data_IF_160209501345
#
_entry.id   IF_160209501345
#
_cell.length_a   1.000
_cell.length_b   1.000
_cell.length_c   1.000
_cell.angle_alpha   90.00
_cell.angle_beta   90.00
_cell.angle_gamma   90.00
#
_symmetry.space_group_name_H-M   'P 1'
#
loop_
_entity.id
_entity.type
_entity.pdbx_description
1 polymer ?
#
# COMPACT_ATOMS: atom_id res chain seq x y z
N UNK A 1 3.82 4.59 22.42
CA UNK A 1 2.92 5.26 22.38
C UNK A 1 2.41 5.23 20.73
N UNK A 2 0.72 5.31 20.52
CA UNK A 2 0.49 4.78 19.50
C UNK A 2 0.83 5.59 18.21
N UNK A 3 1.36 6.43 18.20
CA UNK A 3 2.09 7.29 17.57
C UNK A 3 1.90 7.15 16.19
N UNK A 4 1.16 6.77 14.95
CA UNK A 4 1.49 6.09 13.68
C UNK A 4 0.92 7.37 12.96
N UNK A 5 2.29 8.31 12.08
CA UNK A 5 1.71 9.30 11.58
C UNK A 5 0.90 8.72 9.64
N UNK A 6 -0.02 9.25 9.67
CA UNK A 6 -0.47 8.39 8.75
C UNK A 6 0.20 8.34 7.03
N UNK A 7 1.34 9.47 7.08
CA UNK A 7 2.41 8.98 5.79
C UNK A 7 3.21 8.74 5.92
N UNK A 8 3.25 7.98 7.45
CA UNK A 8 4.80 7.15 7.90
C UNK A 8 3.92 6.00 7.43
N UNK A 9 2.66 5.66 7.52
CA UNK A 9 1.67 4.31 7.17
C UNK A 9 1.97 4.05 5.73
N UNK A 10 1.42 5.00 5.19
CA UNK A 10 1.54 4.78 3.60
C UNK A 10 2.80 4.38 2.63
N UNK A 11 3.83 4.99 3.48
CA UNK A 11 5.15 5.07 2.90
C UNK A 11 5.81 3.77 3.18
N UNK A 12 5.52 3.16 4.21
CA UNK A 12 5.63 1.71 4.55
C UNK A 12 4.96 1.13 3.80
N UNK A 13 3.70 1.09 3.44
CA UNK A 13 3.18 0.34 2.71
C UNK A 13 3.61 0.51 1.60
N UNK A 14 4.14 1.18 0.83
CA UNK A 14 4.45 1.48 -0.52
C UNK A 14 5.81 0.71 -0.81
N UNK A 15 6.34 0.88 0.22
CA UNK A 15 8.30 -0.02 0.58
C UNK A 15 7.60 -0.92 0.86
N UNK A 16 6.83 -1.91 1.49
CA UNK A 16 6.46 -3.15 1.42
C UNK A 16 6.00 -3.72 -0.09
N UNK A 17 5.16 -3.13 -0.63
CA UNK A 17 5.04 -3.43 -2.24
C UNK A 17 6.16 -3.38 -3.13
N UNK A 18 7.20 -2.58 -2.92
CA UNK A 18 8.83 -2.20 -3.76
C UNK A 18 8.92 -3.84 -3.02
N UNK A 19 9.27 -4.25 -2.44
CA UNK A 19 10.08 -5.50 -1.40
C UNK A 19 9.37 -6.79 -2.18
N UNK A 20 8.57 -6.62 -1.94
CA UNK A 20 7.33 -7.53 -2.55
C UNK A 20 7.67 -8.38 -3.89
N UNK A 21 7.23 -7.01 -4.73
CA UNK A 21 7.84 -7.15 -6.45
C UNK A 21 9.10 -7.45 -6.47
N UNK A 22 9.93 -6.95 -5.99
CA UNK A 22 11.54 -7.36 -5.84
C UNK A 22 12.04 -8.88 -5.80
N UNK A 23 11.39 -9.96 -4.73
CA UNK A 23 11.07 -10.75 -4.19
C UNK A 23 10.45 -11.63 -5.83
N UNK A 24 9.03 -11.41 -5.77
CA UNK A 24 8.47 -11.85 -6.76
C UNK A 24 9.19 -12.40 -7.82
N UNK A 25 9.98 -10.91 -8.50
CA UNK A 25 10.76 -11.23 -9.66
C UNK A 25 12.05 -12.21 -9.81
N UNK A 26 12.78 -12.04 -8.75
CA UNK A 26 13.42 -12.95 -8.20
C UNK A 26 13.49 -14.57 -8.61
N UNK A 27 12.14 -14.75 -7.40
CA UNK A 27 11.10 -15.76 -7.84
C UNK A 27 10.82 -16.55 -9.27
N UNK A 28 10.40 -16.00 -10.01
CA UNK A 28 10.21 -15.62 -11.59
C UNK A 28 11.82 -15.88 -12.11
N UNK A 29 12.38 -15.65 -11.61
CA UNK A 29 13.65 -15.63 -12.39
C UNK A 29 14.00 -17.08 -11.92
N UNK A 30 14.18 -17.93 -10.97
CA UNK A 30 14.74 -18.60 -10.87
C UNK A 30 13.65 -19.90 -10.92
N UNK A 31 12.59 -19.98 -10.59
CA UNK A 31 11.43 -20.87 -11.69
C UNK A 31 12.31 -21.01 -13.13
N UNK A 32 12.46 -20.25 -13.86
CA UNK A 32 12.61 -19.94 -15.21
C UNK A 32 13.88 -20.51 -15.51
N UNK A 33 15.15 -20.70 -14.24
CA UNK A 33 16.38 -21.05 -14.41
C UNK A 33 16.03 -22.48 -14.22
N UNK A 34 15.03 -23.06 -13.16
CA UNK A 34 15.08 -24.12 -13.24
C UNK A 34 14.69 -25.26 -14.05
N UNK A 35 13.61 -24.39 -14.70
CA UNK A 35 12.65 -24.98 -15.90
C UNK A 35 13.98 -25.08 -17.45
N UNK A 36 14.51 -24.33 -17.52
CA UNK A 36 15.58 -24.27 -18.60
C UNK A 36 16.80 -25.09 -18.57
N UNK A 37 17.30 -25.41 -17.11
CA UNK A 37 18.00 -26.77 -16.48
C UNK A 37 17.59 -28.03 -16.82
N UNK A 38 16.14 -27.99 -16.99
CA UNK A 38 14.96 -29.28 -17.01
C UNK A 38 15.38 -29.83 -15.51
N UNK A 39 15.15 -29.04 -14.65
CA UNK A 39 15.11 -29.44 -13.30
C UNK A 39 13.51 -29.01 -13.00
N UNK A 40 13.01 -30.16 -11.64
CA UNK A 40 11.48 -29.54 -11.17
C UNK A 40 11.48 -28.35 -10.24
N UNK A 41 10.60 -27.87 -10.86
CA UNK A 41 10.25 -26.42 -10.46
C UNK A 41 8.90 -26.32 -9.66
N UNK A 42 8.62 -27.64 -8.95
CA UNK A 42 6.98 -27.28 -8.62
C UNK A 42 7.08 -26.64 -6.89
N UNK A 43 8.25 -27.15 -6.36
CA UNK A 43 8.04 -26.33 -4.91
C UNK A 43 8.24 -25.05 -5.26
N UNK A 44 9.27 -24.73 -6.32
CA UNK A 44 9.52 -22.88 -6.76
C UNK A 44 8.27 -22.39 -7.36
N UNK A 45 7.91 -23.01 -7.83
CA UNK A 45 6.42 -22.45 -8.73
C UNK A 45 5.33 -22.24 -7.12
N UNK A 46 5.31 -23.32 -6.61
CA UNK A 46 4.43 -22.88 -5.09
C UNK A 46 4.74 -21.78 -4.42
N UNK A 47 5.82 -21.75 -4.31
CA UNK A 47 6.43 -20.37 -3.43
C UNK A 47 6.22 -18.99 -4.29
N UNK A 48 6.34 -19.36 -5.31
CA UNK A 48 5.83 -18.05 -6.27
C UNK A 48 4.21 -17.70 -6.23
N UNK A 49 3.43 -18.51 -5.86
CA UNK A 49 2.19 -18.33 -5.89
C UNK A 49 2.24 -17.57 -4.76
N UNK A 50 2.46 -17.93 -3.66
CA UNK A 50 2.41 -17.86 -1.83
C UNK A 50 2.80 -16.23 -1.84
N UNK A 51 4.25 -15.91 -2.86
CA UNK A 51 4.32 -14.72 -3.09
C UNK A 51 3.77 -13.73 -3.75
N UNK A 52 3.24 -14.11 -4.73
CA UNK A 52 1.92 -13.51 -5.56
C UNK A 52 0.24 -12.90 -4.93
N UNK A 53 0.04 -13.96 -4.06
CA UNK A 53 -0.86 -13.30 -2.74
C UNK A 53 0.23 -12.42 -1.96
N UNK A 54 0.59 -12.79 -1.23
CA UNK A 54 1.55 -11.53 -0.22
C UNK A 54 1.68 -10.14 -1.71
N UNK A 55 1.94 -10.28 -2.79
CA UNK A 55 2.39 -8.63 -3.13
C UNK A 55 0.57 -8.50 -3.03
N UNK A 56 -0.27 -9.04 -3.69
CA UNK A 56 -1.46 -8.88 -3.66
C UNK A 56 -2.33 -8.20 -2.61
N UNK A 57 -1.98 -8.61 -1.64
CA UNK A 57 -2.51 -8.43 0.06
C UNK A 57 -1.27 -6.81 0.62
N UNK A 58 -0.17 -6.67 0.12
CA UNK A 58 0.36 -5.75 0.58
C UNK A 58 0.05 -4.28 -0.56
N UNK A 59 -0.72 -4.48 -1.66
CA UNK A 59 -0.94 -3.73 -2.44
C UNK A 59 -2.40 -3.20 -2.18
N UNK A 60 -3.16 -4.14 -1.82
CA UNK A 60 -4.25 -3.70 -1.01
C UNK A 60 -4.33 -3.25 -0.21
N UNK A 61 -3.19 -3.28 1.19
CA UNK A 61 -2.93 -2.20 2.31
C UNK A 61 -2.72 -1.11 1.77
N UNK A 62 -1.81 -0.97 0.52
CA UNK A 62 -0.89 0.44 0.47
C UNK A 62 -2.07 0.98 -0.40
N UNK A 63 -3.09 0.45 -1.00
CA UNK A 63 -4.34 1.33 -1.70
C UNK A 63 -5.19 1.77 -0.50
N UNK A 64 -5.55 0.82 0.57
CA UNK A 64 -6.30 1.63 1.74
C UNK A 64 -6.26 2.57 2.49
N UNK A 65 -4.47 2.15 2.85
CA UNK A 65 -3.92 3.45 3.50
C UNK A 65 -3.67 5.02 2.76
N UNK A 66 -3.67 4.73 1.18
CA UNK A 66 -3.43 5.78 0.82
C UNK A 66 -4.78 6.56 0.69
N UNK A 67 -6.20 5.60 -0.02
CA UNK A 67 -7.11 6.11 -0.30
C UNK A 67 -7.62 6.76 1.33
N UNK A 68 -7.35 5.91 2.62
CA UNK A 68 -7.44 6.88 3.65
C UNK A 68 -7.09 7.95 4.10
N UNK A 69 -5.92 8.12 3.45
CA UNK A 69 -5.38 9.30 4.09
C UNK A 69 -6.10 10.80 3.30
N UNK A 70 -5.64 10.26 1.85
CA UNK A 70 -6.60 11.60 0.93
C UNK A 70 -8.30 11.50 1.48
N UNK A 71 -8.85 10.32 1.60
CA UNK A 71 -10.27 11.02 2.62
C UNK A 71 -10.41 11.93 3.72
N UNK A 72 -9.12 11.00 4.85
CA UNK A 72 -9.26 12.12 6.15
C UNK A 72 -8.44 13.73 5.98
N UNK A 73 -8.17 13.80 4.26
CA UNK A 73 -7.84 15.06 4.17
C UNK A 73 -8.48 16.02 3.27
N UNK A 74 -9.54 15.42 2.69
CA UNK A 74 -10.68 16.01 1.86
C UNK A 74 -11.80 16.26 3.30
N UNK A 75 -11.84 15.34 4.51
CA UNK A 75 -12.50 15.83 5.40
C UNK A 75 -11.97 16.84 6.14
N UNK A 76 -11.32 17.15 6.57
CA UNK A 76 -10.35 18.25 6.69
C UNK A 76 -10.42 19.61 6.46
N UNK A 77 -10.43 19.50 4.96
CA UNK A 77 -10.95 20.27 3.92
C UNK A 77 -12.49 20.84 4.37
N UNK A 78 -13.38 20.55 4.38
CA UNK A 78 -14.50 20.30 4.09
C UNK A 78 -14.73 21.14 5.63
N UNK A 79 -14.06 20.68 6.54
CA UNK A 79 -14.19 20.87 8.31
C UNK A 79 -14.31 22.60 8.46
N UNK A 80 -12.71 22.57 8.12
CA UNK A 80 -12.36 23.71 8.01
C UNK A 80 -12.79 25.01 6.60
N UNK A 81 -13.22 24.76 5.90
CA UNK A 81 -14.43 25.59 4.94
C UNK A 81 -15.34 25.53 5.72
N UNK A 82 -16.44 24.90 6.49
CA UNK A 82 -17.39 25.43 7.34
C UNK A 82 -16.87 25.72 8.75
N UNK A 83 -16.10 25.88 8.90
CA UNK A 83 -15.60 26.54 10.47
C UNK A 83 -15.32 27.98 9.47
N UNK A 84 -14.34 27.95 8.70
CA UNK A 84 -14.34 29.47 8.40
C UNK A 84 -15.78 30.24 7.65
N UNK A 85 -16.48 29.41 7.14
CA UNK A 85 -17.99 30.03 7.04
C UNK A 85 -18.90 30.62 7.78
N UNK A 86 -18.62 29.77 9.00
CA UNK A 86 -19.40 29.87 10.59
C UNK A 86 -18.74 30.94 11.26
N UNK A 87 -17.93 31.68 11.32
CA UNK A 87 -17.03 32.67 11.65
C UNK A 87 -17.07 33.67 10.70
N UNK A 88 -17.73 33.65 9.69
CA UNK A 88 -17.69 35.43 9.10
C UNK A 88 -18.79 35.87 9.26
N UNK A 89 -20.02 34.48 9.60
CA UNK A 89 -21.22 34.95 10.26
C UNK A 89 -21.43 35.41 11.36
N UNK A 90 -20.52 34.79 12.20
CA UNK A 90 -20.26 35.28 13.58
C UNK A 90 -19.83 36.66 14.12
N UNK A 91 -19.10 36.93 12.80
CA UNK A 91 -18.33 38.88 13.02
C UNK A 91 -19.28 39.45 12.60
N UNK A 92 -20.28 38.90 11.48
CA UNK A 92 -21.23 39.96 11.16
C UNK A 92 -22.57 40.24 11.72
N UNK A 93 -22.69 39.79 13.01
CA UNK A 93 -23.80 39.67 14.21
C UNK A 93 -23.09 40.76 14.90
#
# INVERSE_FOLDING_TARGET
>A
MAWTNPKLLVETAKFRVQRAQRHLDRQREAVAALERAGQDATTAKRLLKISERALATHAADRDRLTNGAVADREARREVISASSGQWDAGVKI
#
